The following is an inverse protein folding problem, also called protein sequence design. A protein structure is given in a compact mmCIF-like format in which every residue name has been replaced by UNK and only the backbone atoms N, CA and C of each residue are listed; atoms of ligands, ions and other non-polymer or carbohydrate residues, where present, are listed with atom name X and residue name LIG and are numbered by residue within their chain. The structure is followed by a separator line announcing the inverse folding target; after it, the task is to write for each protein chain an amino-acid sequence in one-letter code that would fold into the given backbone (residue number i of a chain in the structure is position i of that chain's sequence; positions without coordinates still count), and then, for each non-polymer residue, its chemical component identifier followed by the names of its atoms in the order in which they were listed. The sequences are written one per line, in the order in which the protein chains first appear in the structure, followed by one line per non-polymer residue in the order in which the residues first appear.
data_IF_408205525011
#
_entry.id   IF_408205525011
#
_cell.length_a   1.000
_cell.length_b   1.000
_cell.length_c   1.000
_cell.angle_alpha   90.00
_cell.angle_beta   90.00
_cell.angle_gamma   90.00
#
_symmetry.space_group_name_H-M   'P 1'
#
loop_
_entity.id
_entity.type
_entity.pdbx_description
1 polymer ?
#
# COMPACT_ATOMS: atom_id res chain seq x y z
N UNK A 1 -6.67 -41.92 -6.22
CA UNK A 1 -6.72 -40.35 -5.63
C UNK A 1 -6.29 -39.53 -6.60
N UNK A 2 -7.52 -38.61 -6.64
CA UNK A 2 -7.07 -37.58 -8.07
C UNK A 2 -6.41 -36.72 -7.34
N UNK A 3 -5.31 -35.78 -7.44
CA UNK A 3 -5.06 -34.44 -7.16
C UNK A 3 -5.94 -33.91 -7.55
N UNK A 4 -6.74 -33.10 -6.28
CA UNK A 4 -7.74 -31.88 -6.26
C UNK A 4 -7.19 -30.87 -6.92
N UNK A 5 -8.06 -30.69 -8.37
CA UNK A 5 -7.95 -29.24 -9.63
C UNK A 5 -7.28 -28.17 -8.68
N UNK A 6 -6.29 -27.23 -8.69
CA UNK A 6 -5.66 -26.58 -8.00
C UNK A 6 -6.14 -25.42 -9.28
N UNK A 7 -7.05 -24.51 -9.21
CA UNK A 7 -7.68 -23.33 -9.74
C UNK A 7 -6.28 -22.64 -9.73
N UNK A 8 -5.36 -21.92 -10.67
CA UNK A 8 -4.48 -21.10 -10.42
C UNK A 8 -4.67 -19.61 -10.90
N UNK A 9 -4.83 -18.89 -9.63
CA UNK A 9 -5.39 -17.57 -10.01
C UNK A 9 -4.21 -16.50 -10.34
N UNK A 10 -4.10 -15.63 -11.06
CA UNK A 10 -3.04 -14.58 -11.31
C UNK A 10 -3.81 -13.18 -10.37
N UNK A 11 -3.19 -12.82 -9.33
CA UNK A 11 -3.55 -11.70 -8.33
C UNK A 11 -2.86 -10.41 -9.05
N UNK A 12 -1.81 -10.54 -9.46
CA UNK A 12 -1.37 -9.48 -10.19
C UNK A 12 -0.44 -9.22 -11.33
N UNK A 13 -0.64 -8.17 -12.46
CA UNK A 13 -0.33 -8.34 -13.39
C UNK A 13 0.84 -7.41 -13.63
N UNK A 14 2.04 -7.61 -13.94
CA UNK A 14 3.12 -6.47 -14.07
C UNK A 14 3.21 -6.76 -15.44
N UNK A 15 2.39 -5.56 -16.16
CA UNK A 15 2.43 -5.52 -17.95
C UNK A 15 3.78 -4.43 -18.19
N UNK A 16 4.84 -5.28 -18.76
CA UNK A 16 6.07 -4.19 -19.12
C UNK A 16 6.12 -4.38 -20.58
N UNK A 17 6.01 -3.37 -21.54
CA UNK A 17 6.14 -3.15 -22.96
C UNK A 17 7.67 -3.63 -23.15
N UNK A 18 7.78 -4.54 -24.28
CA UNK A 18 7.45 -4.97 -24.98
C UNK A 18 6.70 -6.35 -24.65
N UNK A 19 7.04 -7.48 -24.06
CA UNK A 19 6.81 -8.76 -24.08
C UNK A 19 6.71 -9.49 -22.27
N UNK A 20 6.80 -8.88 -21.35
CA UNK A 20 7.44 -9.09 -19.83
C UNK A 20 6.11 -9.30 -18.66
N UNK A 21 5.12 -9.98 -18.95
CA UNK A 21 4.30 -9.66 -18.11
C UNK A 21 4.52 -10.93 -17.27
N UNK A 22 4.67 -10.18 -15.78
CA UNK A 22 4.99 -10.83 -14.54
C UNK A 22 4.04 -11.26 -14.01
N UNK A 23 3.09 -12.64 -13.77
CA UNK A 23 2.22 -12.93 -12.87
C UNK A 23 2.48 -13.53 -11.90
N UNK A 24 1.93 -13.28 -10.60
CA UNK A 24 1.77 -13.89 -8.98
C UNK A 24 0.58 -14.78 -9.55
N UNK A 25 0.97 -16.08 -9.84
CA UNK A 25 -0.02 -17.06 -9.69
C UNK A 25 -0.07 -17.45 -7.77
N UNK A 26 -1.13 -17.81 -7.60
CA UNK A 26 -1.95 -18.19 -6.22
C UNK A 26 -2.30 -19.40 -6.43
N UNK A 27 -1.68 -20.31 -5.78
CA UNK A 27 -2.29 -22.07 -5.41
C UNK A 27 -3.50 -21.54 -4.26
N UNK A 28 -4.30 -22.16 -4.53
CA UNK A 28 -5.26 -21.78 -2.97
C UNK A 28 -5.58 -23.33 -2.66
N UNK A 29 -5.58 -23.19 -1.39
CA UNK A 29 -6.24 -24.36 -0.30
C UNK A 29 -7.32 -23.56 0.49
N UNK A 30 -8.53 -23.69 0.44
CA UNK A 30 -9.81 -23.37 1.43
C UNK A 30 -9.97 -21.95 0.94
N UNK A 31 -9.40 -21.42 -0.61
CA UNK A 31 -9.49 -19.69 -0.76
C UNK A 31 -8.38 -19.15 -0.34
N UNK A 32 -7.36 -19.60 0.78
CA UNK A 32 -6.40 -18.83 0.95
C UNK A 32 -5.39 -19.17 -0.12
N UNK A 33 -4.77 -17.67 -0.19
CA UNK A 33 -3.45 -17.73 -0.94
C UNK A 33 -2.34 -18.34 -0.57
N UNK A 34 -2.05 -19.76 -1.30
CA UNK A 34 -0.62 -20.11 -0.28
C UNK A 34 0.72 -20.22 -0.71
N UNK A 35 0.97 -20.04 -2.25
CA UNK A 35 2.03 -20.01 -3.40
C UNK A 35 2.37 -18.69 -3.74
N UNK A 36 2.77 -17.81 -4.29
CA UNK A 36 3.55 -17.20 -5.23
C UNK A 36 4.86 -17.69 -6.13
N UNK A 37 3.77 -17.56 -7.63
CA UNK A 37 4.85 -17.80 -8.73
C UNK A 37 4.93 -16.81 -9.26
N UNK A 38 6.53 -16.41 -9.48
CA UNK A 38 6.60 -15.33 -10.51
C UNK A 38 6.67 -15.56 -12.18
N UNK A 39 5.95 -15.25 -13.31
CA UNK A 39 6.57 -16.16 -14.49
C UNK A 39 7.05 -15.23 -15.45
N UNK A 40 8.03 -15.50 -15.91
CA UNK A 40 8.20 -14.50 -16.77
C UNK A 40 9.18 -14.76 -18.27
N UNK A 41 9.10 -13.92 -19.25
CA UNK A 41 9.75 -14.13 -20.62
C UNK A 41 8.98 -15.49 -21.11
N UNK A 42 9.78 -16.20 -21.95
CA UNK A 42 9.28 -17.24 -22.70
C UNK A 42 8.13 -18.12 -21.91
N UNK A 43 8.55 -18.42 -20.42
CA UNK A 43 7.63 -19.51 -19.77
C UNK A 43 5.90 -18.82 -19.27
N UNK A 44 6.42 -17.32 -19.33
CA UNK A 44 5.06 -16.62 -19.51
C UNK A 44 3.74 -16.59 -21.17
N UNK A 45 5.22 -16.76 -22.04
CA UNK A 45 4.34 -16.47 -23.35
C UNK A 45 3.85 -17.87 -23.63
N UNK A 46 4.62 -18.86 -23.64
CA UNK A 46 4.47 -20.26 -23.69
C UNK A 46 3.35 -21.07 -23.42
N UNK A 47 2.38 -20.30 -21.90
CA UNK A 47 1.84 -21.28 -21.51
C UNK A 47 0.23 -20.58 -21.98
N UNK A 48 -0.66 -21.68 -22.40
CA UNK A 48 -1.75 -20.84 -22.74
C UNK A 48 -2.83 -20.72 -21.64
N UNK A 49 -2.34 -19.64 -21.93
CA UNK A 49 -3.52 -18.58 -20.80
C UNK A 49 -4.80 -18.10 -20.67
N UNK A 50 -4.90 -18.97 -22.17
CA UNK A 50 -6.33 -19.18 -22.43
C UNK A 50 -7.33 -19.83 -21.64
N UNK A 51 -7.17 -20.92 -20.51
CA UNK A 51 -7.99 -21.60 -20.27
C UNK A 51 -7.57 -21.19 -18.67
N UNK A 52 -6.85 -20.04 -18.37
CA UNK A 52 -7.18 -19.80 -16.79
C UNK A 52 -8.49 -18.59 -16.44
N UNK A 53 -9.40 -18.85 -15.84
CA UNK A 53 -10.30 -18.17 -15.41
C UNK A 53 -9.39 -16.79 -14.51
N UNK A 54 -9.26 -15.53 -15.77
CA UNK A 54 -8.83 -14.52 -14.86
C UNK A 54 -10.09 -13.69 -13.96
N UNK A 55 -9.73 -13.01 -12.78
CA UNK A 55 -10.18 -12.41 -11.87
C UNK A 55 -9.19 -11.69 -10.53
N UNK A 56 -9.27 -10.74 -11.61
CA UNK A 56 -8.87 -9.47 -10.31
C UNK A 56 -9.52 -9.65 -9.53
N UNK A 57 -9.57 -10.39 -8.33
CA UNK A 57 -10.19 -10.50 -7.04
C UNK A 57 -9.60 -10.01 -5.96
N UNK A 58 -10.25 -8.45 -5.96
CA UNK A 58 -9.85 -7.33 -4.92
C UNK A 58 -9.85 -8.05 -3.74
N UNK A 59 -10.59 -9.24 -3.24
CA UNK A 59 -10.73 -10.14 -1.96
C UNK A 59 -9.08 -11.05 -2.01
N UNK A 60 -8.96 -11.44 -3.28
CA UNK A 60 -8.13 -12.51 -3.33
C UNK A 60 -6.61 -11.71 -3.20
N UNK A 61 -6.24 -10.34 -3.46
CA UNK A 61 -5.40 -9.73 -3.18
C UNK A 61 -5.42 -9.21 -1.95
N UNK A 62 -6.07 -8.94 -1.61
CA UNK A 62 -6.86 -8.51 0.20
C UNK A 62 -6.26 -9.63 1.12
N UNK A 63 -6.87 -10.94 0.97
CA UNK A 63 -6.39 -12.18 1.40
C UNK A 63 -5.12 -12.34 1.43
N UNK A 64 -4.23 -12.07 0.17
CA UNK A 64 -2.90 -12.16 -0.24
C UNK A 64 -2.23 -11.67 1.09
N UNK A 65 -2.75 -10.30 1.05
CA UNK A 65 -1.54 -9.19 1.78
C UNK A 65 -1.78 -9.56 2.95
N UNK A 66 -3.16 -9.98 3.47
CA UNK A 66 -3.58 -10.08 5.24
C UNK A 66 -2.41 -11.67 5.07
N UNK A 67 -2.78 -12.40 4.55
CA UNK A 67 -1.24 -13.88 4.96
C UNK A 67 -0.15 -13.32 4.72
N UNK A 68 0.38 -12.31 3.79
CA UNK A 68 1.53 -12.27 3.58
C UNK A 68 2.14 -11.55 4.75
N UNK A 69 1.38 -10.01 5.13
CA UNK A 69 1.79 -9.38 6.50
C UNK A 69 1.94 -10.08 7.78
N UNK A 70 0.66 -11.20 8.04
CA UNK A 70 1.11 -11.59 9.02
C UNK A 70 2.23 -12.82 8.87
N UNK A 71 2.71 -12.88 7.65
CA UNK A 71 4.43 -13.63 8.04
C UNK A 71 5.33 -12.82 8.17
N UNK A 72 5.97 -11.68 7.24
CA UNK A 72 6.31 -10.89 7.02
C UNK A 72 6.64 -10.31 8.76
N UNK A 73 5.67 -9.92 9.42
CA UNK A 73 6.08 -9.40 10.26
C UNK A 73 5.27 -9.72 11.96
N UNK A 74 5.30 -11.00 11.63
CA UNK A 74 5.21 -12.00 12.84
C UNK A 74 5.78 -11.58 14.11
N UNK A 75 7.10 -11.30 14.09
CA UNK A 75 7.71 -10.50 15.06
C UNK A 75 7.32 -9.45 15.96
N UNK A 76 6.33 -8.70 15.21
CA UNK A 76 5.63 -7.61 16.09
C UNK A 76 4.31 -8.08 16.49
N UNK A 77 3.86 -9.52 16.47
CA UNK A 77 2.41 -9.73 16.72
C UNK A 77 1.38 -9.26 16.10
N UNK A 78 1.78 -8.69 15.17
CA UNK A 78 0.45 -7.63 14.18
C UNK A 78 -0.59 -8.21 13.36
N UNK A 79 -1.46 -8.26 13.21
CA UNK A 79 -2.55 -8.64 12.13
C UNK A 79 -3.19 -8.05 11.23
N UNK A 80 -3.29 -8.53 10.10
CA UNK A 80 -4.66 -7.33 8.68
C UNK A 80 -5.85 -7.60 9.54
N UNK A 81 -6.81 -7.32 9.94
CA UNK A 81 -8.30 -7.57 10.11
C UNK A 81 -9.06 -6.78 9.42
N UNK A 82 -10.11 -7.34 8.20
CA UNK A 82 -11.11 -7.10 7.33
C UNK A 82 -11.95 -6.46 8.29
N UNK A 83 -12.48 -4.99 8.43
CA UNK A 83 -13.51 -4.22 9.05
C UNK A 83 -14.38 -4.11 8.04
N UNK A 84 -15.57 -3.72 8.56
CA UNK A 84 -16.75 -3.44 7.31
C UNK A 84 -16.72 -1.99 7.50
N UNK A 85 -16.90 -1.20 8.38
CA UNK A 85 -17.49 0.49 8.20
C UNK A 85 -16.08 1.22 8.58
N UNK A 86 -15.29 1.42 9.79
CA UNK A 86 -14.69 2.08 10.21
C UNK A 86 -12.92 1.24 10.46
N UNK A 87 -11.92 2.19 9.80
CA UNK A 87 -10.62 1.74 10.26
C UNK A 87 -10.45 1.85 11.75
N UNK A 88 -9.45 1.18 12.45
CA UNK A 88 -8.94 1.23 13.47
C UNK A 88 -7.93 0.22 13.90
N UNK A 89 -7.17 0.70 14.64
CA UNK A 89 -6.01 0.03 15.29
C UNK A 89 -6.13 -0.13 16.57
N UNK A 90 -6.53 -1.99 16.90
CA UNK A 90 -6.36 -2.07 18.42
C UNK A 90 -4.69 -2.66 18.35
N UNK A 91 -4.47 -2.20 19.99
CA UNK A 91 -2.94 -2.41 20.50
C UNK A 91 -3.08 -3.89 20.92
N UNK A 92 -2.14 -4.48 21.20
CA UNK A 92 -1.65 -6.19 21.58
C UNK A 92 -2.17 -6.19 23.04
N UNK A 93 -2.76 -7.07 23.50
CA UNK A 93 -3.49 -7.58 24.49
C UNK A 93 -2.43 -8.59 24.91
N UNK A 94 -2.65 -9.03 26.61
CA UNK A 94 -2.25 -10.40 26.64
C UNK A 94 -2.56 -11.80 25.48
N UNK A 95 -3.86 -11.75 24.95
CA UNK A 95 -4.34 -12.36 24.92
C UNK A 95 -4.43 -12.38 23.20
N UNK A 96 -4.30 -11.04 22.50
CA UNK A 96 -4.79 -10.86 21.14
C UNK A 96 -3.23 -10.00 20.87
N UNK A 97 -3.26 -10.40 19.38
CA UNK A 97 -2.26 -9.62 18.65
C UNK A 97 -2.47 -8.16 18.55
N UNK A 98 -1.86 -7.06 18.06
CA UNK A 98 -2.40 -5.94 17.64
C UNK A 98 -3.20 -6.25 16.28
N UNK A 99 -3.84 -5.28 16.61
CA UNK A 99 -4.78 -5.58 14.87
C UNK A 99 -5.08 -3.93 14.12
N UNK A 100 -4.55 -4.21 13.27
CA UNK A 100 -4.88 -3.23 11.82
C UNK A 100 -6.29 -3.58 11.27
N UNK A 101 -7.26 -2.86 11.51
CA UNK A 101 -8.25 -3.00 10.81
C UNK A 101 -8.90 -2.00 9.52
N UNK A 102 -8.93 -2.23 8.27
CA UNK A 102 -9.64 -1.30 7.69
C UNK A 102 -11.04 -1.91 6.78
N UNK A 103 -11.36 -0.67 6.56
CA UNK A 103 -12.15 -0.56 6.35
C UNK A 103 -13.16 -1.10 4.83
N UNK A 104 -14.29 -1.75 4.46
CA UNK A 104 -15.16 -2.08 3.37
C UNK A 104 -14.53 -3.22 2.31
N UNK A 105 -13.01 -3.44 2.99
CA UNK A 105 -12.27 -4.96 2.37
C UNK A 105 -12.04 -4.41 1.25
N UNK A 106 -11.31 -2.56 0.93
CA UNK A 106 -10.66 -2.63 -0.03
C UNK A 106 -9.47 -2.63 0.52
N UNK A 107 -8.42 -2.95 -1.12
CA UNK A 107 -7.50 -2.95 -1.71
C UNK A 107 -6.29 -2.05 -0.84
N UNK A 108 -7.17 -0.54 -1.48
CA UNK A 108 -6.45 0.63 -1.10
C UNK A 108 -6.01 0.93 0.55
N UNK A 109 -7.40 0.54 0.82
CA UNK A 109 -7.83 0.88 2.41
C UNK A 109 -6.84 -0.04 3.22
N UNK A 110 -6.44 -1.30 2.77
CA UNK A 110 -5.29 -1.86 3.53
C UNK A 110 -4.14 -1.35 3.36
N UNK A 111 -3.66 -1.26 2.50
CA UNK A 111 -2.03 -0.26 2.13
C UNK A 111 -1.88 0.96 2.91
N UNK A 112 -3.84 1.81 3.34
CA UNK A 112 -3.62 2.69 3.77
C UNK A 112 -3.42 2.65 5.59
N UNK A 113 -3.83 1.66 6.24
CA UNK A 113 -3.71 1.67 6.94
C UNK A 113 -2.33 0.92 7.87
N UNK A 114 -1.74 0.01 6.93
CA UNK A 114 -0.44 -0.49 6.74
C UNK A 114 0.70 1.26 6.75
N UNK A 115 0.16 2.02 5.77
CA UNK A 115 1.34 3.10 5.85
C UNK A 115 0.81 3.72 7.51
N UNK A 116 -0.14 3.95 7.92
CA UNK A 116 -0.33 4.84 9.03
C UNK A 116 0.80 4.13 10.36
N UNK A 117 0.16 2.50 10.22
CA UNK A 117 1.13 1.71 11.41
C UNK A 117 2.23 1.96 11.03
N UNK A 118 2.68 1.90 10.32
CA UNK A 118 4.16 2.14 9.87
C UNK A 118 4.68 3.87 9.85
N UNK A 119 4.01 4.43 10.23
CA UNK A 119 4.40 5.74 10.26
C UNK A 119 4.59 6.30 11.89
N UNK A 120 3.52 5.69 12.85
CA UNK A 120 3.45 5.37 14.62
C UNK A 120 4.33 5.08 15.36
N UNK A 121 5.22 4.33 14.92
CA UNK A 121 6.21 3.61 15.11
C UNK A 121 6.01 2.92 16.74
N UNK A 122 7.36 2.26 17.22
CA UNK A 122 6.81 1.17 18.65
C UNK A 122 6.00 1.90 19.58
N UNK A 123 6.67 2.95 20.32
CA UNK A 123 5.80 3.66 21.43
C UNK A 123 3.95 3.55 21.41
N UNK A 124 4.06 4.06 19.90
CA UNK A 124 2.61 4.67 19.74
C UNK A 124 1.55 3.44 19.27
N UNK A 125 1.93 2.50 18.64
CA UNK A 125 1.50 1.07 18.48
C UNK A 125 1.03 0.22 19.78
N UNK A 126 1.42 0.68 21.29
CA UNK A 126 1.03 0.09 22.58
C UNK A 126 -0.03 0.80 22.76
N UNK A 127 -0.68 1.90 21.47
CA UNK A 127 -1.98 2.53 22.13
C UNK A 127 -3.03 2.36 20.67
N UNK A 128 -4.25 1.96 21.24
CA UNK A 128 -5.39 2.29 20.68
C UNK A 128 -5.32 3.45 19.41
N UNK A 129 -5.53 3.10 18.21
CA UNK A 129 -5.36 4.40 17.29
C UNK A 129 -4.33 5.03 17.16
N UNK A 130 -3.10 4.38 17.77
CA UNK A 130 -1.73 5.01 17.91
C UNK A 130 -1.81 6.37 18.70
N UNK A 131 -3.02 6.48 19.89
CA UNK A 131 -2.93 7.32 20.59
C UNK A 131 -3.18 8.90 19.63
N UNK A 132 -4.02 9.01 18.58
CA UNK A 132 -4.55 9.99 17.69
C UNK A 132 -6.19 9.52 18.05
N UNK A 133 -6.60 11.28 17.68
CA UNK A 133 -8.19 11.53 18.36
C UNK A 133 -8.84 11.63 16.91
N UNK A 134 -9.91 10.52 17.02
CA UNK A 134 -10.70 11.23 15.74
C UNK A 134 -11.31 12.28 15.45
N UNK A 135 -11.56 12.77 14.03
CA UNK A 135 -11.80 14.28 14.34
C UNK A 135 -12.90 13.76 12.90
N UNK A 136 -14.28 14.06 13.00
CA UNK A 136 -15.60 13.55 12.60
C UNK A 136 -15.32 14.61 11.11
N UNK A 137 -16.12 14.32 10.30
CA UNK A 137 -16.14 14.79 9.05
C UNK A 137 -16.91 16.33 9.31
N UNK A 138 -16.52 17.38 7.93
CA UNK A 138 -17.11 18.87 8.42
C UNK A 138 -15.90 19.82 9.05
N UNK A 139 -14.60 18.94 8.72
CA UNK A 139 -13.79 19.68 8.91
C UNK A 139 -13.56 21.41 8.34
N UNK A 140 -13.66 22.88 8.58
CA UNK A 140 -13.00 23.59 8.64
C UNK A 140 -11.54 23.89 7.62
N UNK A 141 -11.36 24.85 7.07
CA UNK A 141 -9.91 24.79 5.97
C UNK A 141 -9.00 25.11 6.93
N UNK A 142 -8.63 25.38 8.33
CA UNK A 142 -7.65 25.61 9.31
C UNK A 142 -7.57 23.74 9.58
N UNK A 143 -8.68 22.96 10.02
CA UNK A 143 -8.55 21.50 10.34
C UNK A 143 -8.15 20.47 9.27
N UNK A 144 -8.61 21.44 8.07
CA UNK A 144 -7.95 20.48 6.93
C UNK A 144 -6.93 20.59 6.97
N UNK A 145 -5.94 21.85 7.04
CA UNK A 145 -4.90 21.67 6.93
C UNK A 145 -3.62 20.79 7.56
N UNK A 146 -4.47 21.13 8.90
CA UNK A 146 -3.84 19.86 9.73
C UNK A 146 -3.82 18.83 9.67
N UNK A 147 -5.11 18.27 9.35
CA UNK A 147 -5.60 16.94 8.80
C UNK A 147 -3.96 16.44 7.85
N UNK A 148 -4.31 17.62 6.70
CA UNK A 148 -3.17 17.01 5.35
C UNK A 148 -1.86 17.12 5.86
N UNK A 149 -1.51 18.11 6.71
CA UNK A 149 0.04 18.26 6.93
C UNK A 149 0.14 16.62 7.90
N UNK A 150 -0.64 15.75 8.86
CA UNK A 150 -0.42 14.68 9.40
C UNK A 150 -0.56 13.60 8.08
N UNK A 151 -1.38 13.30 7.24
CA UNK A 151 -1.52 12.62 6.14
C UNK A 151 -0.19 12.45 5.02
N UNK A 152 0.56 13.93 4.84
CA UNK A 152 1.45 13.61 3.95
C UNK A 152 2.41 12.41 3.74
N UNK A 153 2.75 11.89 5.20
CA UNK A 153 3.76 10.91 5.17
C UNK A 153 3.17 9.61 5.17
N UNK A 154 1.87 9.26 5.90
CA UNK A 154 1.03 8.01 5.37
C UNK A 154 0.87 7.75 3.86
N UNK A 155 0.39 9.02 3.04
CA UNK A 155 0.16 8.71 1.96
C UNK A 155 1.77 8.65 1.22
N UNK A 156 2.82 8.90 1.12
CA UNK A 156 3.38 8.90 0.89
C UNK A 156 3.78 7.62 0.69
N UNK A 157 3.99 6.63 1.80
CA UNK A 157 4.10 5.45 1.95
C UNK A 157 2.97 4.55 1.14
N UNK A 158 1.71 4.95 1.21
CA UNK A 158 1.15 4.26 0.83
C UNK A 158 1.05 4.26 -0.65
N UNK A 159 1.30 5.41 -1.30
CA UNK A 159 2.04 5.75 -3.07
C UNK A 159 3.25 4.60 -3.39
N UNK A 160 3.89 4.53 -2.54
CA UNK A 160 5.31 3.58 -2.64
C UNK A 160 4.94 2.20 -2.27
N UNK A 161 4.23 2.23 -1.70
CA UNK A 161 3.53 0.29 -1.81
C UNK A 161 2.39 0.05 -2.96
N UNK A 162 1.75 0.89 -2.91
CA UNK A 162 1.00 0.87 -4.36
C UNK A 162 1.69 0.65 -5.67
N UNK A 163 2.18 1.75 -5.93
CA UNK A 163 3.29 1.56 -7.30
C UNK A 163 4.29 0.12 -6.71
N UNK A 164 4.94 -0.24 -5.62
CA UNK A 164 5.71 -1.45 -5.77
C UNK A 164 4.45 -2.73 -6.21
N UNK A 165 3.38 -2.49 -6.19
CA UNK A 165 2.17 -3.47 -6.60
C UNK A 165 2.01 -3.40 -7.68
N UNK A 166 2.64 -2.20 -8.63
CA UNK A 166 2.14 -2.16 -10.26
C UNK A 166 1.11 -1.35 -10.03
N UNK A 167 0.28 -0.70 -9.01
CA UNK A 167 -1.14 -0.20 -9.26
C UNK A 167 -0.80 1.26 -9.63
N UNK A 168 -1.45 1.82 -9.71
CA UNK A 168 -2.18 3.40 -9.79
C UNK A 168 -2.57 4.07 -8.32
N UNK A 169 -1.65 5.15 -7.93
CA UNK A 169 -2.01 5.41 -6.59
C UNK A 169 -2.77 6.78 -6.45
N UNK A 170 -3.51 7.18 -5.67
CA UNK A 170 -4.76 8.88 -5.86
C UNK A 170 -3.99 8.88 -4.14
N UNK A 171 -3.77 10.61 -4.28
CA UNK A 171 -4.11 11.58 -3.08
C UNK A 171 -5.52 11.07 -2.44
N UNK A 172 -5.93 10.81 -1.15
CA UNK A 172 -7.01 10.98 -0.74
C UNK A 172 -7.71 11.84 -0.07
N UNK A 173 -8.07 13.04 -0.24
CA UNK A 173 -8.18 14.74 1.20
C UNK A 173 -9.24 14.11 1.78
N UNK A 174 -10.14 12.74 2.20
CA UNK A 174 -10.91 12.64 3.22
C UNK A 174 -11.19 13.57 3.49
N UNK A 175 -12.64 14.24 3.15
CA UNK A 175 -13.62 15.16 3.22
C UNK A 175 -14.51 15.52 2.00
N UNK A 176 -15.89 15.03 2.33
CA UNK A 176 -16.74 14.69 1.49
C UNK A 176 -17.19 15.88 1.05
N UNK A 177 -16.99 17.48 1.68
CA UNK A 177 -18.03 18.51 1.70
C UNK A 177 -16.89 19.37 0.77
N UNK A 178 -15.24 19.10 0.67
CA UNK A 178 -13.88 19.45 -0.24
C UNK A 178 -14.23 20.12 -1.66
N UNK A 179 -14.98 18.72 -1.92
CA UNK A 179 -15.51 18.74 -3.86
C UNK A 179 -16.08 19.35 -3.88
N UNK A 180 -17.21 20.71 -3.28
CA UNK A 180 -18.22 21.26 -3.58
C UNK A 180 -17.63 22.46 -4.38
N UNK A 181 -16.34 22.79 -4.23
CA UNK A 181 -15.88 24.36 -5.17
C UNK A 181 -14.88 23.87 -6.32
N UNK A 182 -14.87 22.85 -7.52
CA UNK A 182 -14.52 22.88 -8.42
C UNK A 182 -12.75 22.99 -8.70
N UNK A 183 -12.19 23.87 -7.65
CA UNK A 183 -10.53 23.49 -7.72
C UNK A 183 -10.03 23.02 -6.31
N UNK A 184 -9.44 21.90 -7.21
CA UNK A 184 -8.83 21.10 -5.76
C UNK A 184 -7.27 21.44 -5.51
N UNK A 185 -7.19 21.96 -4.66
CA UNK A 185 -6.36 22.61 -4.25
C UNK A 185 -4.52 21.48 -4.09
N UNK A 186 -3.79 21.53 -5.39
CA UNK A 186 -2.85 20.45 -5.47
C UNK A 186 -1.53 20.45 -4.70
N UNK A 187 -1.76 22.04 -3.45
CA UNK A 187 -0.22 21.59 -2.67
C UNK A 187 -0.02 20.32 -1.78
N UNK A 188 -1.13 19.93 -1.39
CA UNK A 188 -1.14 18.83 -0.43
C UNK A 188 -0.79 17.59 -1.51
N UNK A 189 -0.97 17.37 -2.83
CA UNK A 189 -0.75 16.37 -3.67
C UNK A 189 1.01 16.49 -4.22
N UNK A 190 1.36 17.53 -4.07
CA UNK A 190 2.72 18.18 -4.21
C UNK A 190 3.60 17.58 -3.38
N UNK A 191 3.00 17.86 -1.99
CA UNK A 191 3.70 17.19 -0.72
C UNK A 191 4.13 15.89 -0.15
N UNK A 192 3.02 15.25 -0.55
CA UNK A 192 2.69 13.49 -0.76
C UNK A 192 3.74 13.17 -1.73
N UNK A 193 4.00 13.96 -2.55
CA UNK A 193 4.87 13.85 -4.44
C UNK A 193 6.78 13.35 -3.29
N UNK A 194 6.53 14.88 -2.86
CA UNK A 194 7.93 15.10 -2.53
C UNK A 194 8.31 14.14 -1.36
N UNK A 195 7.39 13.91 -0.09
CA UNK A 195 7.51 12.96 0.61
C UNK A 195 7.86 11.49 -0.14
N UNK A 196 7.21 11.14 -0.84
CA UNK A 196 7.26 9.80 -1.45
C UNK A 196 8.50 9.59 -2.31
N UNK A 197 8.86 10.59 -2.84
CA UNK A 197 10.09 10.89 -3.49
C UNK A 197 11.37 10.52 -2.28
N UNK A 198 11.74 11.18 -1.14
CA UNK A 198 12.52 11.44 0.02
C UNK A 198 12.27 9.96 0.61
N UNK A 199 11.26 9.25 0.72
CA UNK A 199 11.21 7.77 1.21
C UNK A 199 11.91 6.54 0.52
N UNK A 200 11.80 6.52 -1.08
CA UNK A 200 11.93 6.06 -2.24
C UNK A 200 13.49 6.29 -1.87
N UNK A 201 13.99 7.57 -1.71
CA UNK A 201 15.48 7.68 -1.58
C UNK A 201 16.23 6.88 -0.62
N UNK A 202 15.83 7.33 1.00
CA UNK A 202 15.99 6.66 2.20
C UNK A 202 15.94 4.87 1.69
N UNK A 203 14.81 4.52 1.12
CA UNK A 203 15.01 3.15 0.76
C UNK A 203 16.19 2.27 -0.07
N UNK A 204 16.26 3.67 -1.18
CA UNK A 204 17.19 3.05 -2.58
C UNK A 204 18.68 3.51 -1.26
N UNK A 205 18.94 4.36 -0.89
CA UNK A 205 20.82 4.82 -0.74
C UNK A 205 20.17 5.18 1.06
N UNK A 206 20.28 4.23 1.87
CA UNK A 206 20.26 4.32 3.51
C UNK A 206 21.60 5.38 3.80
N UNK A 207 21.46 6.58 4.19
CA UNK A 207 22.54 7.48 4.05
C UNK A 207 21.87 8.10 5.78
N UNK A 208 22.97 8.33 6.29
CA UNK A 208 22.62 9.33 7.91
C UNK A 208 22.02 10.93 6.93
N UNK A 209 22.59 11.38 6.37
CA UNK A 209 22.45 12.54 5.73
C UNK A 209 21.67 12.41 4.40
N UNK A 210 20.20 11.96 4.81
CA UNK A 210 19.42 12.41 3.76
C UNK A 210 19.00 13.16 3.64
N UNK A 211 18.45 13.73 2.47
CA UNK A 211 17.43 15.08 2.38
C UNK A 211 16.55 15.01 2.70
N UNK A 212 16.02 16.55 3.74
CA UNK A 212 15.28 16.61 4.81
C UNK A 212 13.97 16.08 4.51
N UNK A 213 13.04 15.62 5.21
CA UNK A 213 11.83 15.18 5.09
C UNK A 213 11.07 16.01 5.05
N UNK A 214 9.71 16.69 4.26
CA UNK A 214 9.21 18.26 4.56
C UNK A 214 8.26 17.32 5.55
N UNK A 215 8.10 16.36 5.88
CA UNK A 215 7.12 16.31 7.46
C UNK A 215 8.09 16.08 8.87
N UNK A 216 9.27 15.87 8.47
CA UNK A 216 10.51 15.64 9.54
C UNK A 216 10.66 13.65 9.28
N UNK A 217 9.55 13.29 9.13
CA UNK A 217 9.60 11.57 8.82
C UNK A 217 10.21 10.93 8.36
N UNK A 218 11.38 10.10 9.07
CA UNK A 218 12.31 9.23 8.11
C UNK A 218 11.45 8.01 7.63
N UNK A 219 11.89 7.14 7.12
CA UNK A 219 11.13 5.55 6.45
C UNK A 219 11.62 4.93 8.13
N UNK A 220 10.31 3.95 8.07
CA UNK A 220 10.84 3.52 9.33
C UNK A 220 11.23 1.90 8.76
N UNK A 221 11.82 1.38 9.70
CA UNK A 221 12.17 -0.34 9.55
C UNK A 221 11.60 -1.16 9.06
N UNK A 222 10.20 -0.65 9.91
CA UNK A 222 9.17 -1.95 8.93
C UNK A 222 8.43 -1.49 7.63
N UNK A 223 8.69 -0.11 7.81
CA UNK A 223 8.07 0.35 6.03
C UNK A 223 9.06 -0.35 5.04
N UNK A 224 10.46 0.15 5.54
CA UNK A 224 11.55 -0.90 4.39
C UNK A 224 11.49 -2.15 4.11
N UNK A 225 11.16 -2.93 5.66
CA UNK A 225 10.75 -4.74 5.25
C UNK A 225 9.76 -4.42 4.64
N UNK A 226 8.62 -4.47 4.30
CA UNK A 226 7.53 -3.92 3.78
C UNK A 226 7.93 -3.67 2.58
N UNK A 227 8.67 -2.77 1.85
CA UNK A 227 8.97 -2.05 0.40
C UNK A 227 10.18 -3.67 -0.11
N UNK A 228 11.10 -3.79 0.57
CA UNK A 228 11.87 -4.84 0.51
C UNK A 228 10.74 -5.96 -0.56
N UNK A 229 9.80 -6.74 0.56
CA UNK A 229 9.05 -8.10 -0.08
C UNK A 229 8.01 -7.41 -1.04
N UNK A 230 7.69 -5.71 -0.99
CA UNK A 230 6.38 -5.97 -2.87
C UNK A 230 7.41 -5.99 -3.50
N UNK A 231 8.79 -4.80 -3.55
CA UNK A 231 9.43 -4.88 -4.50
C UNK A 231 10.25 -5.83 -5.04
N UNK A 232 10.45 -7.13 -4.33
CA UNK A 232 11.03 -8.33 -4.88
C UNK A 232 9.70 -9.05 -5.61
N UNK A 233 8.47 -8.67 -5.75
CA UNK A 233 7.49 -9.26 -6.54
C UNK A 233 7.91 -8.40 -7.89
N UNK A 234 8.44 -7.37 -8.05
CA UNK A 234 8.63 -6.69 -9.02
C UNK A 234 9.55 -6.86 -10.16
N UNK A 235 9.32 -7.19 -11.54
CA UNK A 235 10.82 -7.85 -12.74
C UNK A 235 11.60 -6.65 -12.52
N UNK A 236 11.38 -5.69 -12.15
CA UNK A 236 12.32 -3.90 -12.48
C UNK A 236 12.20 -3.46 -10.68
N UNK A 237 13.03 -2.46 -10.40
CA UNK A 237 13.07 -2.35 -9.57
C UNK A 237 12.12 -0.93 -9.50
N UNK A 238 11.53 -0.22 -7.99
CA UNK A 238 10.94 0.61 -7.96
C UNK A 238 11.53 2.08 -8.31
N UNK A 239 11.29 3.15 -8.79
CA UNK A 239 12.23 3.98 -9.59
C UNK A 239 11.68 5.42 -9.47
N UNK A 240 12.01 6.38 -9.15
CA UNK A 240 12.06 7.75 -8.63
C UNK A 240 10.98 8.25 -10.82
N UNK A 241 11.66 7.83 -11.47
CA UNK A 241 10.15 7.64 -12.36
C UNK A 241 8.78 7.16 -12.51
N UNK A 242 8.42 5.74 -12.04
CA UNK A 242 7.33 5.67 -11.16
C UNK A 242 6.65 6.80 -10.70
N UNK A 243 7.42 6.75 -9.79
CA UNK A 243 6.46 8.00 -8.31
C UNK A 243 6.42 9.06 -9.82
N UNK A 244 7.09 9.78 -10.24
CA UNK A 244 6.61 10.83 -11.48
C UNK A 244 5.84 10.51 -12.13
N UNK A 245 5.69 9.62 -13.05
CA UNK A 245 4.49 9.43 -13.45
C UNK A 245 3.63 8.98 -12.56
N UNK A 246 3.08 8.75 -12.10
CA UNK A 246 1.82 8.73 -10.89
C UNK A 246 1.34 10.37 -10.62
N UNK A 247 2.61 11.12 -10.63
CA UNK A 247 2.03 12.47 -10.00
C UNK A 247 1.94 13.05 -11.68
N UNK A 248 1.91 12.74 -12.84
CA UNK A 248 2.19 13.50 -13.75
C UNK A 248 1.05 14.46 -13.93
N UNK A 249 -0.50 14.37 -13.91
CA UNK A 249 -1.25 15.24 -13.75
C UNK A 249 -0.93 16.95 -12.94
N UNK A 250 -0.03 16.85 -12.05
CA UNK A 250 0.32 18.36 -11.17
C UNK A 250 1.33 18.58 -11.94
N UNK A 251 1.59 18.43 -13.27
CA UNK A 251 2.47 19.12 -14.05
C UNK A 251 1.40 19.78 -15.55
N UNK A 252 0.24 18.98 -16.01
CA UNK A 252 -0.10 19.68 -16.93
C UNK A 252 -1.59 20.19 -16.41
N UNK A 253 -1.66 21.10 -14.61
CA UNK A 253 -2.48 21.56 -14.24
C UNK A 253 -1.51 23.31 -14.04
N UNK A 254 -0.29 23.28 -14.36
CA UNK A 254 0.38 24.15 -14.15
C UNK A 254 0.42 25.31 -15.38
N UNK A 255 -0.95 25.18 -16.65
CA UNK A 255 -0.70 26.34 -17.52
C UNK A 255 -1.50 26.62 -17.37
#
# INVERSE_FOLDING_TARGET
MGAAYQAKTAIFAFVTVPWVSVWLLVSSKQDIPTRVAVLTGQAAANKRLAGIRWQAVECAQVQWLMAAFARWFVHRQTVLVRGDDEPQYYAKTAELPAQIVFAHGFFASCLHEISHWCIAGQRRRGLDDFGYWYAPDGRNAAQQREFEQVEIAPQALECLFTLALGKRFRVSTDNLNAIRHGERDTQFDHNVYRQALVFLAQWQTPSPNTAPSPTGKRLSTDARLLLNHLCALRPYPLTAFDVTQNFAYLRLNAY
#
